data_IF_630774900271
#
_entry.id   IF_630774900271
#
_cell.length_a   1.000
_cell.length_b   1.000
_cell.length_c   1.000
_cell.angle_alpha   90.00
_cell.angle_beta   90.00
_cell.angle_gamma   90.00
#
_symmetry.space_group_name_H-M   'P 1'
#
loop_
_entity.id
_entity.type
_entity.pdbx_description
1 polymer ?
#
# COMPACT_ATOMS: atom_id res chain seq x y z
N UNK A 1 -0.93 -8.49 -18.52
CA UNK A 1 -0.87 -7.48 -18.08
C UNK A 1 -1.65 -6.48 -16.99
N UNK A 2 -1.49 -5.28 -16.53
CA UNK A 2 -2.41 -4.76 -16.18
C UNK A 2 -3.50 -4.22 -17.01
N UNK A 3 -3.26 -3.72 -18.35
CA UNK A 3 -4.44 -3.18 -19.66
C UNK A 3 -4.83 -4.59 -19.58
N UNK A 4 -4.41 -5.60 -20.16
CA UNK A 4 -5.40 -7.04 -20.39
C UNK A 4 -6.28 -7.55 -19.13
N UNK A 5 -5.52 -7.39 -18.17
CA UNK A 5 -6.32 -8.28 -16.53
C UNK A 5 -7.70 -7.00 -16.68
N UNK A 6 -7.59 -5.92 -16.27
CA UNK A 6 -8.88 -4.66 -16.27
C UNK A 6 -9.79 -4.69 -17.68
N UNK A 7 -9.44 -4.95 -18.73
CA UNK A 7 -9.98 -4.99 -20.57
C UNK A 7 -10.50 -6.16 -20.49
N UNK A 8 -10.20 -7.54 -19.84
CA UNK A 8 -10.71 -8.95 -19.65
C UNK A 8 -11.47 -9.34 -18.89
N UNK A 9 -11.08 -9.09 -18.00
CA UNK A 9 -11.64 -10.14 -17.01
C UNK A 9 -12.00 -9.44 -15.33
N UNK A 10 -11.36 -8.65 -14.58
CA UNK A 10 -11.41 -8.27 -13.89
C UNK A 10 -12.47 -7.76 -13.45
N UNK A 11 -13.58 -6.96 -14.09
CA UNK A 11 -14.93 -6.58 -13.79
C UNK A 11 -15.61 -7.99 -13.28
N UNK A 12 -15.72 -9.36 -14.16
CA UNK A 12 -16.15 -10.44 -14.01
C UNK A 12 -15.87 -11.26 -12.38
N UNK A 13 -14.67 -10.62 -12.19
CA UNK A 13 -13.92 -11.30 -10.90
C UNK A 13 -14.69 -10.38 -9.49
N UNK A 14 -14.92 -8.98 -9.64
CA UNK A 14 -15.78 -8.17 -9.01
C UNK A 14 -16.90 -8.74 -8.67
N UNK A 15 -17.86 -9.16 -9.90
CA UNK A 15 -19.01 -9.09 -9.86
C UNK A 15 -19.35 -10.42 -9.31
N UNK A 16 -18.31 -11.20 -9.22
CA UNK A 16 -18.55 -12.56 -8.35
C UNK A 16 -17.87 -12.51 -7.06
N UNK A 17 -17.49 -11.61 -6.65
CA UNK A 17 -16.69 -11.56 -5.08
C UNK A 17 -15.77 -12.17 -5.24
N UNK A 18 -14.52 -12.57 -5.74
CA UNK A 18 -13.33 -13.51 -5.98
C UNK A 18 -12.53 -12.13 -6.11
N UNK A 19 -12.96 -10.87 -5.96
CA UNK A 19 -12.17 -9.79 -5.42
C UNK A 19 -12.31 -8.78 -5.49
N UNK A 20 -12.38 -8.27 -3.90
CA UNK A 20 -13.52 -7.11 -3.77
C UNK A 20 -13.17 -5.94 -4.00
N UNK A 21 -11.82 -5.57 -4.15
CA UNK A 21 -10.84 -4.21 -4.80
C UNK A 21 -9.98 -4.32 -5.80
N UNK A 22 -10.08 -3.78 -6.91
CA UNK A 22 -8.86 -3.97 -7.77
C UNK A 22 -7.56 -4.00 -6.80
N UNK A 23 -6.25 -4.72 -7.09
CA UNK A 23 -5.16 -5.20 -6.28
C UNK A 23 -4.36 -4.05 -7.19
N UNK A 24 -4.49 -3.24 -8.63
CA UNK A 24 -3.92 -2.28 -8.99
C UNK A 24 -3.87 -1.10 -8.41
N UNK A 25 -5.86 -0.89 -7.66
CA UNK A 25 -5.41 0.28 -6.58
C UNK A 25 -5.60 0.33 -4.98
N UNK A 26 -5.75 -0.56 -4.55
CA UNK A 26 -5.12 -0.98 -3.25
C UNK A 26 -4.11 -2.21 -2.83
N UNK A 27 -3.17 -2.09 -2.08
CA UNK A 27 -2.21 -3.44 -1.88
C UNK A 27 -3.01 -4.05 -1.44
N UNK A 28 -2.52 -5.69 -2.34
CA UNK A 28 -2.50 -7.03 -1.49
C UNK A 28 -1.89 -7.43 -0.30
N UNK A 29 -2.12 -7.26 0.50
CA UNK A 29 -1.45 -7.38 1.80
C UNK A 29 -1.19 -8.52 1.98
N UNK A 30 -1.30 -10.01 1.34
CA UNK A 30 -0.92 -11.07 1.75
C UNK A 30 -0.22 -11.67 1.05
N UNK A 31 0.07 -10.93 -0.81
CA UNK A 31 0.25 -11.26 -2.04
C UNK A 31 1.86 -10.69 -1.93
N UNK A 32 1.54 -9.44 -2.60
CA UNK A 32 2.18 -8.25 -2.80
C UNK A 32 3.07 -7.36 -1.50
N UNK A 33 2.40 -7.42 -0.23
CA UNK A 33 2.52 -6.77 0.74
C UNK A 33 3.55 -7.70 1.51
N UNK A 34 3.56 -9.21 1.20
CA UNK A 34 4.60 -10.07 2.01
C UNK A 34 5.56 -9.50 1.15
N UNK A 35 5.85 -9.28 0.20
CA UNK A 35 7.09 -9.30 -0.81
C UNK A 35 7.35 -8.04 -0.63
N UNK A 36 7.18 -7.53 -0.33
CA UNK A 36 7.44 -5.75 0.45
C UNK A 36 7.88 -6.00 1.44
N UNK A 37 7.34 -6.37 2.67
CA UNK A 37 7.74 -6.61 3.62
C UNK A 37 9.56 -7.59 4.00
N UNK A 38 9.30 -8.49 2.82
CA UNK A 38 10.41 -9.43 2.79
C UNK A 38 11.96 -8.48 2.48
N UNK A 39 11.09 -7.59 1.31
CA UNK A 39 12.29 -6.35 0.50
C UNK A 39 13.08 -4.98 2.06
N UNK A 40 11.93 -4.40 2.52
CA UNK A 40 12.10 -3.95 3.58
C UNK A 40 13.10 -4.45 4.57
N UNK A 41 12.38 -5.66 5.24
CA UNK A 41 13.74 -6.74 6.07
C UNK A 41 14.93 -6.91 5.63
N UNK A 42 15.07 -7.73 4.58
CA UNK A 42 16.11 -7.46 4.09
C UNK A 42 17.52 -6.29 3.00
N UNK A 43 16.50 -5.52 3.03
CA UNK A 43 17.27 -3.81 3.01
C UNK A 43 18.15 -3.14 3.82
N UNK A 44 16.95 -3.55 5.03
CA UNK A 44 17.15 -2.68 6.56
C UNK A 44 18.63 -3.99 7.47
N UNK A 45 18.45 -5.20 6.79
CA UNK A 45 18.83 -6.05 7.53
C UNK A 45 20.97 -5.73 7.26
N UNK A 46 21.05 -5.34 5.83
CA UNK A 46 22.28 -4.54 5.23
C UNK A 46 22.77 -3.35 5.86
N UNK A 47 21.87 -2.06 5.70
CA UNK A 47 21.75 -0.71 5.95
C UNK A 47 20.35 -0.25 6.51
N UNK A 48 20.93 -0.54 8.25
CA UNK A 48 19.92 -0.06 9.30
C UNK A 48 18.95 1.06 9.04
N UNK A 49 19.57 2.06 8.39
CA UNK A 49 19.02 3.81 8.41
C UNK A 49 18.54 3.54 6.45
N UNK A 50 18.29 2.49 6.01
CA UNK A 50 17.94 2.43 4.49
C UNK A 50 16.41 3.03 4.81
N UNK A 51 16.19 4.23 4.04
CA UNK A 51 14.63 4.89 3.20
C UNK A 51 14.36 4.24 2.59
N UNK A 52 13.21 4.02 2.57
CA UNK A 52 12.35 2.95 1.77
C UNK A 52 11.15 3.52 1.59
N UNK A 53 10.65 3.80 0.40
CA UNK A 53 9.39 4.47 0.04
C UNK A 53 8.35 3.78 -0.91
N UNK A 54 7.15 3.74 -1.57
CA UNK A 54 5.94 3.77 -2.55
C UNK A 54 5.40 4.69 -3.17
N UNK A 55 5.85 4.03 -3.83
CA UNK A 55 5.09 5.34 -5.39
C UNK A 55 4.14 4.11 -6.12
N UNK A 56 3.60 5.39 -7.14
CA UNK A 56 2.17 5.16 -8.02
C UNK A 56 1.13 5.11 -7.45
N UNK A 57 -0.08 4.01 -8.17
CA UNK A 57 -1.40 4.50 -7.89
C UNK A 57 -1.79 4.22 -6.04
N UNK A 58 -0.59 2.95 -5.34
CA UNK A 58 -0.84 2.79 -4.03
C UNK A 58 -0.92 3.70 -3.36
N UNK A 59 0.49 4.27 -3.23
CA UNK A 59 0.98 5.45 -2.91
C UNK A 59 -0.07 6.46 -2.22
N UNK A 60 -1.38 6.62 -2.81
CA UNK A 60 -2.57 7.71 -3.12
C UNK A 60 -3.38 6.83 -2.28
N UNK A 61 -3.26 5.54 -1.62
CA UNK A 61 -4.63 4.73 -1.28
C UNK A 61 -4.77 4.75 0.26
N UNK A 62 -5.64 4.94 1.07
CA UNK A 62 -5.59 4.94 2.49
C UNK A 62 -5.46 3.91 2.93
N UNK A 63 -5.64 2.72 2.37
CA UNK A 63 -5.41 1.00 2.56
C UNK A 63 -4.27 0.98 2.74
N UNK A 64 -3.43 0.99 1.50
CA UNK A 64 -2.26 0.95 1.10
C UNK A 64 -1.10 1.44 2.03
N UNK A 65 -1.62 2.96 1.85
CA UNK A 65 -0.94 3.88 3.10
C UNK A 65 -0.60 3.13 4.62
N UNK A 66 -2.19 2.61 5.37
CA UNK A 66 -2.14 2.86 7.00
C UNK A 66 -1.24 0.99 6.75
N UNK A 67 -0.99 -0.19 5.50
CA UNK A 67 -0.01 -1.39 5.76
C UNK A 67 1.13 -0.68 5.59
N UNK A 68 1.14 0.54 4.36
CA UNK A 68 2.78 1.07 4.27
C UNK A 68 3.35 1.82 5.39
N UNK A 69 2.94 2.07 6.47
CA UNK A 69 3.17 2.55 7.41
C UNK A 69 3.35 1.34 8.79
N UNK A 70 2.56 0.36 8.84
CA UNK A 70 2.72 -0.82 9.81
C UNK A 70 3.92 -1.65 9.31
N UNK A 71 4.66 -1.73 7.90
CA UNK A 71 5.47 -2.52 7.27
C UNK A 71 6.87 -1.78 7.27
N UNK A 72 6.60 -0.36 8.04
CA UNK A 72 7.49 0.79 8.27
C UNK A 72 8.26 1.31 7.21
N UNK A 73 7.44 1.28 5.91
CA UNK A 73 8.12 2.26 4.66
C UNK A 73 8.08 3.83 5.31
N UNK A 74 9.03 4.38 4.71
CA UNK A 74 9.28 5.84 5.57
C UNK A 74 8.96 7.24 4.53
N UNK A 75 8.34 6.54 3.44
CA UNK A 75 7.38 7.95 2.78
C UNK A 75 6.51 7.15 1.62
N UNK A 76 5.54 7.94 1.09
CA UNK A 76 4.62 7.38 0.58
C UNK A 76 4.48 9.04 -0.97
N UNK A 77 4.38 8.12 -1.78
CA UNK A 77 4.78 9.52 -3.08
C UNK A 77 3.44 9.29 -4.10
N UNK A 78 2.63 9.98 -4.34
CA UNK A 78 0.94 10.44 -4.63
C UNK A 78 0.81 11.32 -5.77
N UNK A 79 0.03 11.38 -6.73
CA UNK A 79 -0.19 12.12 -7.41
C UNK A 79 -0.57 13.51 -6.94
N UNK A 80 -0.49 14.67 -7.46
CA UNK A 80 -0.90 16.09 -6.61
C UNK A 80 -2.05 15.87 -6.23
N UNK A 81 -3.03 15.91 -6.82
CA UNK A 81 -4.05 15.85 -6.31
C UNK A 81 -4.73 15.26 -5.19
N UNK A 82 -3.97 14.05 -5.34
CA UNK A 82 -4.11 12.62 -4.20
C UNK A 82 -3.00 13.10 -2.68
N UNK A 83 -2.16 13.96 -2.50
CA UNK A 83 -1.41 14.80 -1.73
C UNK A 83 -2.14 14.43 -0.49
N UNK A 84 -3.40 15.38 -0.47
CA UNK A 84 -4.06 15.13 0.38
C UNK A 84 -4.54 14.61 1.39
N UNK A 85 -5.37 13.45 0.77
CA UNK A 85 -5.78 12.23 0.79
C UNK A 85 -4.64 11.42 1.67
N UNK A 86 -2.94 11.36 0.80
CA UNK A 86 -2.29 11.03 1.67
C UNK A 86 -1.69 11.03 3.15
N UNK A 87 -1.94 12.50 3.30
CA UNK A 87 -1.24 13.34 4.43
C UNK A 87 -2.44 12.64 5.45
N UNK A 88 -3.62 12.39 5.57
CA UNK A 88 -4.51 12.71 6.13
C UNK A 88 -4.87 10.99 6.98
N UNK A 89 -4.37 10.14 5.75
CA UNK A 89 -4.41 8.71 5.51
C UNK A 89 -3.06 8.30 6.54
N UNK A 90 -1.93 9.22 6.25
CA UNK A 90 -0.84 8.47 7.23
C UNK A 90 -0.68 8.70 8.62
N UNK A 91 -1.47 10.54 8.95
CA UNK A 91 -1.43 11.00 10.27
C UNK A 91 -3.02 9.74 10.91
N UNK A 92 -3.64 9.31 10.28
CA UNK A 92 -4.76 8.53 10.90
C UNK A 92 -4.27 6.70 10.78
N UNK A 93 -3.08 6.52 10.39
CA UNK A 93 -2.72 5.51 10.36
C UNK A 93 -1.53 5.43 12.01
N UNK A 94 -0.78 6.78 11.87
CA UNK A 94 0.28 6.87 13.21
C UNK A 94 -0.90 6.98 14.76
N UNK A 95 -1.79 7.29 14.63
CA UNK A 95 -2.74 7.65 15.86
C UNK A 95 -3.59 6.24 15.66
N UNK A 96 -4.06 5.68 15.31
CA UNK A 96 -4.48 4.17 14.95
C UNK A 96 -3.05 3.11 15.41
N UNK A 97 -1.98 3.57 15.41
CA UNK A 97 -1.04 2.26 15.73
C UNK A 97 -0.87 2.85 17.21
N UNK A 98 -1.20 4.64 17.34
CA UNK A 98 -0.40 4.70 19.08
C UNK A 98 -1.39 4.28 19.99
N UNK A 99 -2.94 4.31 19.61
CA UNK A 99 -4.10 3.68 20.59
C UNK A 99 -4.05 2.51 20.69
N UNK A 100 -3.71 1.62 20.01
CA UNK A 100 -3.46 0.16 19.75
C UNK A 100 -2.10 -0.14 20.95
N UNK A 101 -1.06 0.39 21.27
CA UNK A 101 -0.10 0.20 21.58
C UNK A 101 0.03 0.95 23.05
N UNK A 102 -1.10 1.34 24.10
CA UNK A 102 -1.35 1.44 25.24
C UNK A 102 -2.46 0.33 25.85
#
# INVERSE_FOLDING_TARGET
SREDVEGKFLGDYMDKGLVEISPFQSIDENGVGYLMQIGIKQGRQVQKTLEIGICGEHGGDPNSIKFCHSSGVSYVSASPHRIPIAIIAAAQASISQKSRSK
#
